data_IF_341732773146
#
_entry.id   IF_341732773146
#
_cell.length_a   1.000
_cell.length_b   1.000
_cell.length_c   1.000
_cell.angle_alpha   90.00
_cell.angle_beta   90.00
_cell.angle_gamma   90.00
#
_symmetry.space_group_name_H-M   'P 1'
#
loop_
_entity.id
_entity.type
_entity.pdbx_description
1 polymer ?
#
# COMPACT_ATOMS: atom_id res chain seq x y z
N UNK A 1 27.30 2.13 -0.65
CA UNK A 1 26.37 2.70 -2.33
C UNK A 1 25.36 1.88 -2.71
N UNK A 2 26.36 0.63 -3.35
CA UNK A 2 24.87 -0.53 -4.46
C UNK A 2 23.58 -0.75 -3.56
N UNK A 3 23.97 -1.28 -2.23
CA UNK A 3 23.18 -1.98 -1.56
C UNK A 3 21.77 -0.81 -0.95
N UNK A 4 22.23 0.83 -0.89
CA UNK A 4 21.35 1.18 -0.24
C UNK A 4 20.44 1.99 -1.51
N UNK A 5 21.06 2.28 -2.68
CA UNK A 5 20.03 2.88 -4.28
C UNK A 5 19.98 1.96 -4.78
N UNK A 6 20.77 0.65 -5.17
CA UNK A 6 20.50 -0.03 -5.94
C UNK A 6 21.09 0.18 -7.05
N UNK A 7 22.25 1.06 -6.92
CA UNK A 7 23.14 1.52 -8.39
C UNK A 7 24.84 0.46 -8.35
N UNK A 8 24.37 0.10 -9.47
CA UNK A 8 26.40 -0.42 -9.60
C UNK A 8 27.27 0.56 -9.13
N UNK A 9 28.16 -0.07 -8.53
CA UNK A 9 29.48 1.08 -8.03
C UNK A 9 30.23 0.17 -7.92
N UNK A 10 32.06 0.38 -8.44
CA UNK A 10 33.14 -0.69 -8.72
C UNK A 10 33.67 0.39 -7.57
N UNK A 11 35.23 -0.18 -6.92
CA UNK A 11 35.70 0.74 -6.52
C UNK A 11 36.07 1.30 -7.20
N UNK A 12 36.88 1.02 -8.31
CA UNK A 12 37.39 1.53 -9.43
C UNK A 12 36.79 3.09 -9.89
N UNK A 13 35.46 2.98 -9.88
CA UNK A 13 34.80 4.48 -9.72
C UNK A 13 35.10 5.78 -8.56
N UNK A 14 35.78 5.21 -7.60
CA UNK A 14 35.98 6.32 -6.44
C UNK A 14 37.63 6.42 -6.37
N UNK A 15 38.43 5.81 -6.93
CA UNK A 15 40.12 4.95 -6.54
C UNK A 15 41.02 6.82 -5.96
N UNK A 16 40.03 7.63 -7.33
CA UNK A 16 41.07 8.67 -7.96
C UNK A 16 40.25 9.82 -7.82
N UNK A 17 39.07 9.71 -6.56
CA UNK A 17 38.56 11.05 -6.48
C UNK A 17 38.64 11.31 -4.93
N UNK A 18 38.55 12.85 -4.77
CA UNK A 18 38.87 13.43 -3.37
C UNK A 18 37.21 12.94 -2.55
N UNK A 19 37.33 13.30 -1.48
CA UNK A 19 35.95 12.65 -0.66
C UNK A 19 35.19 13.25 -0.83
N UNK A 20 34.66 15.04 -1.38
CA UNK A 20 33.66 15.40 -1.98
C UNK A 20 33.70 15.22 -3.31
N UNK A 21 33.94 14.69 -4.35
CA UNK A 21 33.75 15.02 -5.13
C UNK A 21 33.15 13.48 -5.67
N UNK A 22 33.89 12.09 -4.45
CA UNK A 22 33.13 11.08 -4.04
C UNK A 22 31.70 11.49 -3.43
N UNK A 23 31.55 12.28 -2.67
CA UNK A 23 30.17 12.08 -2.04
C UNK A 23 29.05 12.83 -3.54
N UNK A 24 30.03 13.82 -4.38
CA UNK A 24 29.19 14.79 -5.00
C UNK A 24 28.65 13.56 -6.26
N UNK A 25 29.52 12.51 -7.00
CA UNK A 25 29.64 11.41 -7.90
C UNK A 25 28.36 10.50 -7.54
N UNK A 26 28.29 10.46 -6.17
CA UNK A 26 27.23 9.45 -5.63
C UNK A 26 26.14 9.92 -5.36
N UNK A 27 25.40 10.97 -5.38
CA UNK A 27 24.83 12.01 -5.23
C UNK A 27 24.32 12.23 -6.92
N UNK A 28 24.68 12.36 -7.57
CA UNK A 28 24.45 12.46 -9.31
C UNK A 28 23.92 11.11 -9.28
N UNK A 29 24.69 10.11 -9.31
CA UNK A 29 24.27 8.69 -9.76
C UNK A 29 22.92 8.30 -8.58
N UNK A 30 22.79 8.86 -7.49
CA UNK A 30 21.68 8.68 -6.68
C UNK A 30 20.48 9.41 -7.48
N UNK A 31 20.07 10.41 -7.88
CA UNK A 31 19.56 11.82 -8.23
C UNK A 31 18.97 11.27 -9.84
N UNK A 32 20.22 10.42 -10.67
CA UNK A 32 20.01 9.56 -12.07
C UNK A 32 19.34 8.41 -11.83
N UNK A 33 19.37 7.50 -11.24
CA UNK A 33 18.61 6.18 -10.72
C UNK A 33 16.97 6.65 -10.59
N UNK A 34 17.15 7.62 -9.60
CA UNK A 34 15.30 8.04 -8.94
C UNK A 34 14.74 8.43 -10.50
N UNK A 35 15.55 9.71 -10.92
CA UNK A 35 15.21 10.13 -11.90
C UNK A 35 14.59 9.37 -13.64
N UNK A 36 15.34 7.95 -13.32
CA UNK A 36 15.12 7.20 -13.90
C UNK A 36 13.77 6.02 -13.34
N UNK A 37 14.05 5.94 -12.16
CA UNK A 37 12.64 5.38 -11.71
C UNK A 37 11.51 5.98 -11.55
N UNK A 38 11.43 7.21 -11.93
CA UNK A 38 10.06 8.38 -12.11
C UNK A 38 9.50 7.54 -13.15
N UNK A 39 10.35 7.37 -14.24
CA UNK A 39 9.92 7.13 -15.62
C UNK A 39 9.61 6.15 -16.11
N UNK A 40 10.13 4.66 -15.02
CA UNK A 40 10.20 3.30 -15.32
C UNK A 40 8.40 3.31 -14.10
N UNK A 41 8.84 3.49 -12.69
CA UNK A 41 7.51 3.14 -11.85
C UNK A 41 6.00 3.35 -12.19
N UNK A 42 5.54 4.39 -13.08
CA UNK A 42 4.43 4.31 -13.36
C UNK A 42 3.72 3.16 -14.25
N UNK A 43 4.75 2.88 -15.39
CA UNK A 43 4.70 1.46 -16.50
C UNK A 43 4.82 0.29 -15.52
N UNK A 44 5.39 0.05 -15.01
CA UNK A 44 5.64 -1.26 -13.89
C UNK A 44 4.45 -1.31 -13.53
N UNK A 45 3.96 -0.01 -12.28
CA UNK A 45 2.60 -0.26 -11.64
C UNK A 45 1.28 -0.71 -12.18
N UNK A 46 1.26 0.08 -13.60
CA UNK A 46 -0.02 -0.25 -14.34
C UNK A 46 0.09 -1.12 -14.81
N UNK A 47 1.12 -1.96 -15.39
CA UNK A 47 1.26 -3.23 -16.14
C UNK A 47 0.99 -4.51 -14.88
N UNK A 48 1.25 -3.95 -13.85
CA UNK A 48 0.73 -4.92 -12.88
C UNK A 48 -0.84 -4.83 -12.16
N UNK A 49 -0.93 -3.52 -12.11
CA UNK A 49 -2.50 -3.43 -11.31
C UNK A 49 -3.42 -4.01 -12.91
N UNK A 50 -3.47 -3.93 -14.35
CA UNK A 50 -4.17 -4.07 -15.07
C UNK A 50 -4.67 -5.38 -15.75
N UNK A 51 -2.63 -6.54 -15.25
CA UNK A 51 -3.05 -7.95 -15.32
C UNK A 51 -3.81 -7.93 -13.49
N UNK A 52 -3.95 -7.25 -12.59
CA UNK A 52 -4.64 -7.56 -11.59
C UNK A 52 -5.95 -7.69 -11.76
N UNK A 53 -6.63 -6.58 -12.60
CA UNK A 53 -7.63 -5.73 -12.80
C UNK A 53 -8.39 -7.04 -14.10
N UNK A 54 -7.67 -7.62 -15.07
CA UNK A 54 -7.70 -8.56 -16.08
C UNK A 54 -8.40 -9.68 -15.53
N UNK A 55 -8.10 -10.22 -14.43
CA UNK A 55 -8.95 -10.94 -13.56
C UNK A 55 -10.25 -11.02 -13.02
N UNK A 56 -10.80 -9.69 -12.76
CA UNK A 56 -12.21 -9.17 -12.37
C UNK A 56 -12.78 -8.62 -13.31
N UNK A 57 -12.46 -7.47 -14.38
CA UNK A 57 -13.06 -7.11 -15.43
C UNK A 57 -12.27 -6.81 -16.27
N UNK A 58 -12.00 -7.42 -17.39
CA UNK A 58 -10.98 -7.84 -18.62
C UNK A 58 -11.54 -6.19 -19.34
N UNK A 59 -12.91 -6.24 -19.88
CA UNK A 59 -13.13 -5.19 -20.47
C UNK A 59 -12.67 -3.36 -19.68
N UNK A 60 -13.18 -3.46 -18.49
CA UNK A 60 -12.83 -2.29 -17.49
C UNK A 60 -11.59 -2.02 -17.40
N UNK A 61 -10.94 -3.22 -16.79
CA UNK A 61 -9.06 -3.25 -16.90
C UNK A 61 -8.76 -2.57 -18.21
N UNK A 62 -8.97 -3.45 -19.30
CA UNK A 62 -8.10 -2.66 -20.78
C UNK A 62 -8.66 -0.92 -20.90
N UNK A 63 -9.85 -0.75 -20.57
CA UNK A 63 -10.45 0.26 -21.07
C UNK A 63 -9.81 1.59 -20.29
N UNK A 64 -9.63 1.40 -18.94
CA UNK A 64 -9.03 2.01 -18.12
C UNK A 64 -7.43 2.43 -17.90
N UNK A 65 -6.79 0.88 -18.66
CA UNK A 65 -5.64 1.09 -19.59
C UNK A 65 -5.09 1.82 -20.19
N UNK A 66 -6.08 2.17 -21.44
CA UNK A 66 -6.36 2.66 -22.31
C UNK A 66 -6.13 4.58 -22.28
N UNK A 67 -7.22 4.58 -21.54
CA UNK A 67 -7.44 6.02 -21.07
C UNK A 67 -5.68 6.82 -20.41
N UNK A 68 -5.16 5.75 -18.85
CA UNK A 68 -4.13 6.32 -18.75
C UNK A 68 -2.96 6.09 -19.14
N UNK A 69 -3.32 5.12 -20.69
CA UNK A 69 -1.93 5.62 -21.34
C UNK A 69 -2.13 6.92 -22.79
N UNK A 70 -3.72 7.17 -23.20
CA UNK A 70 -3.47 8.59 -23.15
C UNK A 70 -2.98 9.38 -22.53
N UNK A 71 -3.78 9.43 -21.52
CA UNK A 71 -3.22 10.67 -20.33
C UNK A 71 -1.69 11.06 -20.37
N UNK A 72 -1.00 10.45 -20.22
CA UNK A 72 0.47 10.26 -19.47
C UNK A 72 1.46 10.62 -20.82
N UNK A 73 0.66 9.75 -22.03
CA UNK A 73 1.75 9.17 -23.30
C UNK A 73 1.20 9.89 -24.55
N UNK A 74 0.04 10.09 -24.93
CA UNK A 74 -0.55 10.91 -25.93
C UNK A 74 -0.86 10.18 -26.98
N UNK A 75 -0.89 8.68 -26.42
CA UNK A 75 -0.93 7.30 -27.00
C UNK A 75 -2.56 7.21 -27.21
N UNK A 76 -3.40 6.94 -28.47
CA UNK A 76 -4.42 6.72 -29.20
C UNK A 76 -4.60 5.39 -29.19
N UNK A 77 -4.11 4.61 -28.26
CA UNK A 77 -4.67 3.08 -27.65
C UNK A 77 -6.53 3.27 -27.72
N UNK A 78 -6.70 1.81 -28.12
CA UNK A 78 -8.15 1.33 -27.78
C UNK A 78 -7.79 0.23 -27.70
N UNK A 79 -8.89 -0.61 -26.60
CA UNK A 79 -9.61 -1.77 -26.77
C UNK A 79 -9.04 -2.74 -28.13
N UNK A 80 -9.35 -1.99 -29.18
CA UNK A 80 -9.37 -2.78 -30.27
C UNK A 80 -8.05 -2.62 -31.49
N UNK A 81 -7.54 -1.79 -30.86
CA UNK A 81 -6.38 -1.12 -31.57
C UNK A 81 -4.38 -1.23 -30.63
N UNK A 82 -5.01 -1.78 -29.89
CA UNK A 82 -3.34 -2.58 -29.14
C UNK A 82 -2.24 -3.00 -29.60
N UNK A 83 -0.96 -2.98 -29.55
CA UNK A 83 0.17 -2.95 -30.27
C UNK A 83 0.22 -4.58 -30.21
N UNK A 84 0.19 -5.22 -28.94
CA UNK A 84 0.02 -6.80 -28.59
C UNK A 84 -1.08 -6.97 -27.26
N UNK A 85 -0.81 -8.27 -27.12
CA UNK A 85 -2.19 -8.59 -26.12
C UNK A 85 -1.55 -9.33 -25.22
N UNK A 86 0.24 -8.95 -24.93
CA UNK A 86 0.93 -9.55 -24.18
C UNK A 86 1.43 -8.43 -23.17
N UNK A 87 1.35 -8.34 -21.87
CA UNK A 87 1.68 -7.51 -20.84
C UNK A 87 3.08 -7.17 -20.73
N UNK A 88 4.16 -8.24 -21.33
CA UNK A 88 5.27 -7.82 -21.74
C UNK A 88 5.83 -6.97 -22.60
N UNK A 89 5.24 -6.64 -23.76
CA UNK A 89 5.27 -6.23 -25.00
C UNK A 89 4.92 -4.78 -25.00
N UNK A 90 3.59 -5.03 -24.24
CA UNK A 90 2.83 -3.54 -23.62
C UNK A 90 3.86 -2.77 -22.70
N UNK A 91 4.46 -3.21 -21.90
CA UNK A 91 5.28 -2.84 -21.22
C UNK A 91 6.30 -2.55 -21.62
N UNK A 92 7.37 -3.18 -22.65
CA UNK A 92 8.78 -2.98 -23.08
C UNK A 92 8.39 -1.67 -23.83
N UNK A 93 7.23 -1.20 -24.64
CA UNK A 93 6.56 -0.05 -25.42
C UNK A 93 6.51 1.03 -24.79
N UNK A 94 5.95 1.02 -23.58
CA UNK A 94 5.61 1.94 -23.10
C UNK A 94 7.09 1.98 -21.94
N UNK A 95 7.99 1.63 -21.56
CA UNK A 95 9.41 1.65 -20.92
C UNK A 95 10.18 2.59 -22.06
N UNK A 96 10.26 2.41 -23.47
CA UNK A 96 10.98 2.83 -24.48
C UNK A 96 10.51 4.16 -24.49
N UNK A 97 8.88 4.57 -24.51
CA UNK A 97 8.04 6.07 -24.68
C UNK A 97 8.42 6.39 -24.02
N UNK A 98 8.21 6.31 -22.41
CA UNK A 98 8.54 7.26 -21.52
C UNK A 98 10.26 7.29 -21.13
N UNK A 99 11.02 6.69 -21.66
CA UNK A 99 12.23 7.33 -21.47
C UNK A 99 12.42 8.56 -22.21
N UNK A 100 11.92 8.71 -23.35
CA UNK A 100 11.56 9.69 -24.43
C UNK A 100 10.83 10.90 -24.08
N UNK A 101 10.20 10.89 -22.96
CA UNK A 101 9.94 12.25 -22.20
C UNK A 101 11.34 13.17 -21.63
N UNK A 102 11.15 13.83 -22.06
CA UNK A 102 12.21 15.36 -22.11
C UNK A 102 11.55 16.24 -21.66
N UNK A 103 12.36 17.23 -21.30
CA UNK A 103 11.83 19.05 -20.60
C UNK A 103 11.15 20.06 -22.21
N UNK A 104 11.60 19.47 -23.16
CA UNK A 104 11.38 20.15 -24.39
C UNK A 104 10.05 19.23 -24.49
N UNK A 105 9.42 18.14 -24.42
CA UNK A 105 8.47 17.14 -24.86
C UNK A 105 7.54 17.91 -23.61
N UNK A 106 7.38 17.77 -22.85
CA UNK A 106 7.27 18.54 -21.17
C UNK A 106 6.25 19.70 -22.00
N UNK A 107 7.24 20.70 -22.32
CA UNK A 107 7.15 22.00 -22.59
C UNK A 107 6.62 22.17 -23.71
N UNK A 108 6.38 21.79 -24.76
CA UNK A 108 5.62 21.29 -26.29
C UNK A 108 4.21 20.65 -26.18
N UNK A 109 3.90 20.18 -24.99
CA UNK A 109 2.77 19.27 -24.57
C UNK A 109 2.49 20.43 -23.38
N UNK A 110 2.56 21.29 -22.55
CA UNK A 110 2.11 22.47 -22.31
C UNK A 110 2.11 23.68 -22.77
N UNK A 111 2.42 24.21 -23.98
CA UNK A 111 2.08 24.93 -24.80
C UNK A 111 0.73 24.43 -25.71
N UNK A 112 0.89 23.52 -25.69
CA UNK A 112 -0.49 22.62 -26.69
C UNK A 112 -2.07 22.89 -25.51
N UNK A 113 -1.80 22.26 -24.30
CA UNK A 113 -2.34 22.71 -23.38
C UNK A 113 -3.19 23.96 -22.92
N UNK A 114 -2.02 24.72 -22.94
CA UNK A 114 -2.35 25.94 -22.66
C UNK A 114 -3.03 26.58 -23.90
N UNK A 115 -2.95 26.32 -25.23
CA UNK A 115 -3.91 27.00 -26.15
C UNK A 115 -5.17 26.31 -26.67
N UNK A 116 -5.26 25.18 -26.45
CA UNK A 116 -6.37 24.30 -25.73
C UNK A 116 -7.19 25.16 -24.16
N UNK A 117 -7.29 25.35 -23.70
CA UNK A 117 -7.57 25.92 -22.65
C UNK A 117 -8.11 27.15 -22.98
N UNK A 118 -7.96 27.93 -24.34
CA UNK A 118 -8.39 29.31 -24.36
C UNK A 118 -8.80 29.89 -23.53
N UNK A 119 -7.41 30.01 -22.35
CA UNK A 119 -7.31 31.41 -21.24
C UNK A 119 -7.57 30.63 -19.86
N UNK A 120 -8.52 30.01 -19.48
CA UNK A 120 -8.83 29.02 -18.89
C UNK A 120 -8.19 27.61 -18.35
N UNK A 121 -7.07 27.62 -17.84
CA UNK A 121 -6.08 26.78 -17.88
C UNK A 121 -7.17 25.76 -16.60
N UNK A 122 -7.40 25.87 -15.13
CA UNK A 122 -8.24 25.51 -14.19
C UNK A 122 -9.48 24.49 -14.68
N UNK A 123 -10.42 25.48 -15.39
CA UNK A 123 -11.81 24.62 -15.90
C UNK A 123 -11.42 23.84 -16.80
N UNK A 124 -10.21 23.60 -17.99
CA UNK A 124 -10.08 22.76 -18.70
C UNK A 124 -9.10 21.54 -17.74
N UNK A 125 -8.35 21.57 -16.94
CA UNK A 125 -8.22 20.68 -16.20
C UNK A 125 -8.69 19.92 -15.12
N UNK A 126 -10.11 20.80 -14.89
CA UNK A 126 -10.95 20.32 -14.45
C UNK A 126 -12.05 19.52 -15.27
N UNK A 127 -12.50 19.92 -16.45
CA UNK A 127 -13.04 19.18 -17.25
C UNK A 127 -12.33 17.98 -18.36
N UNK A 128 -11.10 17.81 -18.13
CA UNK A 128 -10.26 16.77 -19.36
C UNK A 128 -9.71 15.71 -18.00
N UNK A 129 -8.91 16.43 -16.92
CA UNK A 129 -8.10 15.73 -16.20
C UNK A 129 -8.40 15.17 -14.73
N UNK A 130 -9.97 15.79 -14.35
CA UNK A 130 -10.15 16.22 -12.96
C UNK A 130 -9.25 16.72 -12.48
N UNK A 131 -8.63 17.51 -12.59
CA UNK A 131 -8.02 18.14 -11.52
C UNK A 131 -7.80 19.91 -11.67
N UNK A 132 -7.69 20.22 -10.01
CA UNK A 132 -8.16 21.72 -9.34
C UNK A 132 -7.01 21.95 -9.11
N UNK A 133 -7.11 23.14 -9.62
CA UNK A 133 -5.37 24.16 -9.14
C UNK A 133 -6.03 24.71 -7.80
N UNK A 134 -4.87 24.67 -6.59
CA UNK A 134 -5.48 25.33 -5.89
C UNK A 134 -4.73 26.98 -6.01
N UNK A 135 -5.17 27.63 -4.99
CA UNK A 135 -5.21 29.38 -5.32
C UNK A 135 -4.00 30.04 -5.64
N UNK A 136 -2.94 29.46 -4.96
CA UNK A 136 -1.60 29.70 -5.50
C UNK A 136 -1.22 29.93 -6.53
N UNK A 137 -2.05 28.03 -7.15
CA UNK A 137 -1.15 27.85 -8.97
C UNK A 137 -2.41 28.78 -9.77
N UNK A 138 -3.42 29.44 -9.09
CA UNK A 138 -4.13 30.17 -10.15
C UNK A 138 -3.13 31.49 -10.32
N UNK A 139 -2.89 32.12 -9.23
CA UNK A 139 -2.01 33.42 -9.48
C UNK A 139 -0.65 32.72 -9.82
N UNK A 140 -0.13 31.58 -9.99
CA UNK A 140 1.52 31.38 -10.83
C UNK A 140 0.64 31.24 -12.48
N UNK A 141 -0.78 30.78 -12.45
CA UNK A 141 -1.09 30.39 -14.44
C UNK A 141 -1.57 31.57 -14.48
N UNK A 142 -1.70 32.71 -13.81
CA UNK A 142 -2.09 34.29 -14.48
C UNK A 142 -0.68 34.68 -15.20
N UNK A 143 0.37 34.37 -14.30
CA UNK A 143 1.70 34.89 -14.63
C UNK A 143 3.09 34.02 -15.81
N UNK A 144 2.57 32.65 -15.25
CA UNK A 144 2.97 31.29 -16.26
C UNK A 144 2.41 30.68 -16.92
N UNK A 145 1.26 30.28 -17.35
CA UNK A 145 0.44 29.24 -17.71
C UNK A 145 1.29 28.28 -17.80
N UNK A 146 1.88 28.39 -18.80
CA UNK A 146 3.18 27.28 -19.56
C UNK A 146 3.94 26.45 -18.57
N UNK A 147 4.23 27.33 -17.21
CA UNK A 147 5.31 26.14 -16.31
C UNK A 147 4.29 25.71 -15.19
N UNK A 148 2.83 26.18 -14.66
CA UNK A 148 2.14 25.93 -14.75
C UNK A 148 1.68 24.37 -15.07
N UNK A 149 1.38 24.40 -16.44
CA UNK A 149 0.40 23.04 -17.03
C UNK A 149 2.22 22.60 -17.02
N UNK A 150 3.32 22.46 -17.37
CA UNK A 150 4.57 21.76 -17.30
C UNK A 150 4.56 21.13 -15.97
N UNK A 151 4.23 21.66 -14.89
CA UNK A 151 4.44 21.39 -13.41
C UNK A 151 2.89 20.37 -13.47
N UNK A 152 1.70 20.76 -14.17
CA UNK A 152 0.45 19.47 -14.12
C UNK A 152 1.10 18.37 -14.76
N UNK A 153 1.77 18.33 -16.28
CA UNK A 153 2.11 17.59 -16.98
C UNK A 153 3.24 16.37 -15.70
N UNK A 154 4.10 17.03 -15.27
CA UNK A 154 4.98 16.14 -14.60
C UNK A 154 4.82 15.71 -13.54
N UNK A 155 3.43 16.36 -12.57
CA UNK A 155 2.81 15.40 -11.42
C UNK A 155 1.87 14.17 -12.10
N UNK A 156 1.26 14.69 -13.29
CA UNK A 156 0.62 13.26 -13.97
C UNK A 156 1.13 12.18 -14.23
N UNK A 157 2.67 12.31 -15.07
CA UNK A 157 3.38 11.51 -15.00
C UNK A 157 3.81 10.82 -14.15
N UNK A 158 4.22 11.03 -12.84
CA UNK A 158 5.16 10.67 -11.63
C UNK A 158 3.87 10.37 -10.57
N UNK A 159 2.72 10.19 -11.14
CA UNK A 159 1.56 9.91 -10.41
C UNK A 159 1.67 8.68 -9.13
N UNK A 160 2.10 7.74 -9.67
CA UNK A 160 2.61 6.51 -8.67
C UNK A 160 2.98 6.32 -7.79
N UNK A 161 4.26 6.76 -8.47
CA UNK A 161 5.09 6.77 -7.61
C UNK A 161 4.96 8.02 -6.20
N UNK A 162 4.66 9.01 -6.66
CA UNK A 162 4.64 10.14 -5.61
C UNK A 162 3.09 9.91 -4.50
N UNK A 163 2.50 9.00 -5.17
CA UNK A 163 1.71 8.31 -3.74
C UNK A 163 1.83 7.23 -3.44
N UNK A 164 3.27 6.56 -4.30
CA UNK A 164 4.28 5.09 -3.09
C UNK A 164 5.00 5.71 -2.31
N UNK A 165 5.82 7.49 -2.47
CA UNK A 165 6.26 8.24 -1.97
C UNK A 165 5.46 8.66 -0.88
N UNK A 166 4.32 9.29 -0.91
CA UNK A 166 3.20 9.73 0.60
C UNK A 166 3.14 8.44 1.60
N UNK A 167 2.87 7.29 0.73
CA UNK A 167 2.56 5.84 1.73
C UNK A 167 3.84 5.99 2.71
N UNK A 168 4.71 5.74 1.87
CA UNK A 168 6.07 5.30 2.37
C UNK A 168 6.18 6.37 3.48
N UNK A 169 6.25 7.49 3.16
CA UNK A 169 6.89 8.61 4.04
C UNK A 169 5.72 8.38 5.51
N UNK A 170 4.37 8.80 4.98
CA UNK A 170 3.18 8.52 5.91
C UNK A 170 3.59 7.58 7.13
N UNK A 171 3.88 6.01 6.87
CA UNK A 171 4.20 4.91 7.71
C UNK A 171 5.62 5.19 8.24
N UNK A 172 6.04 5.64 7.78
CA UNK A 172 7.63 6.08 8.27
C UNK A 172 7.61 6.73 9.32
N UNK A 173 7.02 8.31 9.18
CA UNK A 173 6.40 9.21 10.45
C UNK A 173 5.31 8.92 11.20
N UNK A 174 4.68 8.03 10.97
CA UNK A 174 3.29 7.44 12.01
C UNK A 174 4.00 6.39 12.75
N UNK A 175 4.75 5.52 12.79
CA UNK A 175 5.67 5.16 13.06
C UNK A 175 6.60 5.67 14.09
N UNK A 176 7.51 6.24 13.83
CA UNK A 176 8.24 7.12 14.63
C UNK A 176 7.90 7.61 15.04
N UNK A 177 7.13 8.46 14.92
CA UNK A 177 6.44 9.58 16.17
C UNK A 177 5.55 9.00 17.38
N UNK A 178 4.82 8.04 16.51
CA UNK A 178 4.61 6.88 18.11
C UNK A 178 5.32 6.45 18.71
N UNK A 179 6.61 6.15 18.65
CA UNK A 179 7.88 5.70 19.16
C UNK A 179 8.83 7.06 19.85
N UNK A 180 8.59 7.89 19.29
CA UNK A 180 8.96 9.16 20.12
C UNK A 180 8.67 9.78 20.99
N UNK A 181 7.20 9.49 20.83
CA UNK A 181 6.08 10.11 21.77
C UNK A 181 6.26 9.27 23.47
N UNK A 182 6.55 8.19 23.00
CA UNK A 182 6.69 7.16 24.08
C UNK A 182 7.91 7.12 24.67
N UNK A 183 8.92 7.40 23.99
CA UNK A 183 10.50 7.73 24.27
C UNK A 183 10.29 9.22 25.31
N UNK A 184 9.20 10.02 24.89
CA UNK A 184 9.75 11.07 25.94
C UNK A 184 8.58 11.15 27.19
N UNK A 185 7.38 10.00 27.13
CA UNK A 185 7.01 10.09 28.57
C UNK A 185 7.98 9.31 29.13
N UNK A 186 8.26 8.37 29.25
CA UNK A 186 9.63 7.51 29.85
C UNK A 186 10.37 8.61 30.51
N UNK A 187 11.13 9.40 29.49
CA UNK A 187 12.05 10.39 29.68
C UNK A 187 11.43 11.35 30.97
N UNK A 188 10.08 11.89 30.71
CA UNK A 188 9.43 12.29 31.63
C UNK A 188 9.53 12.09 32.76
N UNK A 189 8.93 10.30 32.97
CA UNK A 189 9.24 10.13 33.89
C UNK A 189 10.03 9.57 34.98
N UNK A 190 11.75 9.48 34.42
CA UNK A 190 12.54 9.19 34.64
C UNK A 190 13.39 10.34 35.37
N UNK A 191 13.01 11.30 34.42
CA UNK A 191 13.91 12.83 34.61
C UNK A 191 13.50 13.54 36.20
N UNK A 192 12.43 13.03 36.92
CA UNK A 192 12.12 13.29 38.12
C UNK A 192 13.19 12.78 39.43
N UNK A 193 13.81 11.21 38.84
CA UNK A 193 14.95 10.91 39.27
C UNK A 193 16.57 11.65 39.35
N UNK A 194 16.62 12.27 38.28
CA UNK A 194 17.77 13.53 37.86
C UNK A 194 17.95 14.44 38.50
N UNK A 195 16.60 15.26 39.36
CA UNK A 195 16.70 16.22 40.34
C UNK A 195 17.51 16.05 41.82
N UNK A 196 17.71 14.70 41.58
CA UNK A 196 18.97 14.59 43.00
C UNK A 196 19.86 15.18 42.55
N UNK A 197 20.83 15.21 40.82
CA UNK A 197 21.64 15.79 40.53
C UNK A 197 22.03 16.96 40.14
N UNK A 198 21.05 17.83 41.08
CA UNK A 198 21.21 19.35 41.31
C UNK A 198 21.36 20.08 40.21
N UNK A 199 20.69 19.40 38.77
CA UNK A 199 20.07 20.01 37.61
C UNK A 199 18.69 20.29 37.50
N UNK A 200 18.65 21.17 36.79
CA UNK A 200 17.23 21.65 36.49
C UNK A 200 16.71 20.78 35.31
N UNK A 201 15.35 19.70 36.17
CA UNK A 201 15.16 18.68 35.06
C UNK A 201 14.07 18.98 34.40
N UNK A 202 13.76 20.76 34.20
CA UNK A 202 13.05 21.10 32.85
C UNK A 202 14.00 21.54 31.62
N UNK A 203 15.36 21.86 32.12
CA UNK A 203 16.44 21.82 31.45
C UNK A 203 16.84 20.65 30.83
N UNK A 204 17.03 19.25 31.52
CA UNK A 204 17.61 18.05 31.10
C UNK A 204 16.33 17.83 30.32
N UNK A 205 15.02 17.77 30.37
CA UNK A 205 13.84 17.30 29.88
C UNK A 205 14.24 17.58 28.21
N UNK A 206 13.90 19.10 28.48
CA UNK A 206 14.31 19.91 27.14
C UNK A 206 15.04 19.51 26.01
N UNK A 207 16.45 19.14 26.86
CA UNK A 207 17.31 18.93 26.33
C UNK A 207 18.00 17.06 25.69
N UNK A 208 16.76 16.21 26.30
CA UNK A 208 16.75 14.92 25.95
C UNK A 208 15.58 15.03 24.80
N UNK A 209 15.05 15.81 25.31
CA UNK A 209 13.54 15.64 24.19
C UNK A 209 14.21 16.06 22.49
N UNK A 210 15.10 16.82 22.50
CA UNK A 210 15.71 17.57 21.86
C UNK A 210 16.50 16.28 21.10
N UNK A 211 17.03 15.87 21.69
CA UNK A 211 18.13 14.80 21.24
C UNK A 211 17.15 13.52 21.22
N UNK A 212 16.40 13.50 21.38
CA UNK A 212 15.32 12.11 20.88
C UNK A 212 14.37 12.40 19.80
N UNK A 213 14.22 13.89 19.42
CA UNK A 213 13.62 14.41 18.53
C UNK A 213 14.00 14.43 16.77
N UNK A 214 15.76 15.09 17.28
CA UNK A 214 16.67 14.77 16.33
C UNK A 214 17.13 13.10 15.57
N UNK A 215 17.25 12.32 16.65
CA UNK A 215 17.47 11.07 16.51
C UNK A 215 16.26 10.55 16.07
N UNK A 216 15.17 10.75 16.48
CA UNK A 216 14.29 10.16 15.26
C UNK A 216 13.68 10.78 13.84
N UNK A 217 14.40 11.82 13.75
CA UNK A 217 14.22 12.45 12.27
C UNK A 217 15.61 11.73 11.49
N UNK A 218 16.90 11.27 12.34
CA UNK A 218 17.66 10.83 10.90
C UNK A 218 17.35 9.60 10.82
N UNK A 219 16.75 8.82 11.90
CA UNK A 219 16.28 7.26 11.97
C UNK A 219 14.95 7.55 10.66
N UNK A 220 14.20 8.37 10.30
CA UNK A 220 13.28 8.68 9.32
C UNK A 220 13.61 8.98 8.35
N UNK A 221 15.14 9.82 7.68
CA UNK A 221 15.58 9.82 6.66
C UNK A 221 16.31 8.62 6.20
N UNK A 222 17.16 7.76 7.43
CA UNK A 222 17.53 6.33 6.59
C UNK A 222 16.64 5.26 6.21
N UNK A 223 15.43 5.28 6.77
CA UNK A 223 14.25 4.49 6.84
C UNK A 223 13.63 4.98 5.17
N UNK A 224 13.45 6.27 4.82
CA UNK A 224 13.02 6.85 3.77
C UNK A 224 14.13 6.40 2.78
N UNK A 225 15.37 7.02 2.34
CA UNK A 225 16.26 6.33 1.72
C UNK A 225 16.47 4.68 1.49
N UNK A 226 16.15 4.26 2.54
CA UNK A 226 16.54 2.49 2.45
C UNK A 226 15.13 2.29 1.32
N UNK A 227 14.21 2.99 1.50
CA UNK A 227 12.64 2.70 0.99
C UNK A 227 12.31 2.99 -0.44
N UNK A 228 12.59 4.11 -0.96
CA UNK A 228 12.14 4.77 -2.01
C UNK A 228 13.11 4.56 -3.13
N UNK A 229 14.14 4.01 -3.51
CA UNK A 229 14.32 3.03 -4.44
C UNK A 229 13.62 1.76 -4.65
N UNK A 230 13.42 0.67 -3.47
CA UNK A 230 13.47 -0.62 -3.23
C UNK A 230 11.31 -0.85 -3.29
N UNK A 231 10.70 0.17 -2.72
CA UNK A 231 9.42 -0.35 -2.26
C UNK A 231 8.79 -0.30 -3.70
N UNK A 232 7.71 -1.53 -4.06
CA UNK A 232 6.64 -1.51 -4.30
C UNK A 232 5.23 -1.24 -3.93
N UNK A 233 4.31 -0.35 -4.65
CA UNK A 233 3.14 -0.29 -4.30
C UNK A 233 2.04 -1.64 -4.08
N UNK A 234 1.94 -2.32 -3.21
CA UNK A 234 1.40 -3.94 -3.42
C UNK A 234 -0.02 -3.52 -3.48
N UNK A 235 -0.22 -3.97 -4.99
CA UNK A 235 -1.89 -4.11 -5.43
C UNK A 235 -2.67 -5.53 -4.88
N UNK A 236 -3.32 -5.36 -3.77
CA UNK A 236 -3.89 -6.59 -3.22
C UNK A 236 -5.05 -6.66 -3.43
N UNK A 237 -5.14 -8.06 -4.16
CA UNK A 237 -6.69 -8.54 -4.48
C UNK A 237 -7.49 -8.75 -3.81
N UNK A 238 -8.83 -7.57 -3.31
CA UNK A 238 -9.54 -7.90 -2.66
C UNK A 238 -10.64 -9.07 -2.93
N UNK A 239 -10.02 -10.19 -2.61
CA UNK A 239 -10.69 -11.27 -2.85
C UNK A 239 -12.33 -11.66 -2.56
N UNK A 240 -13.22 -11.61 -3.23
CA UNK A 240 -14.70 -11.60 -3.10
C UNK A 240 -14.50 -13.31 -2.25
N UNK A 241 -15.32 -13.09 -1.12
CA UNK A 241 -14.98 -13.91 -0.31
C UNK A 241 -15.86 -15.13 -0.58
N UNK A 242 -14.86 -16.36 -0.29
CA UNK A 242 -15.39 -18.18 -0.87
C UNK A 242 -16.70 -18.16 -1.11
N UNK A 243 -17.23 -18.30 -2.05
CA UNK A 243 -18.82 -19.06 -1.83
C UNK A 243 -19.01 -19.77 -1.68
N UNK A 244 -19.20 -20.45 -0.17
CA UNK A 244 -19.70 -21.52 0.29
C UNK A 244 -20.27 -21.97 -0.11
N UNK A 245 -19.83 -23.03 -0.97
CA UNK A 245 -20.74 -24.27 -1.60
C UNK A 245 -21.70 -24.94 -0.69
N UNK A 246 -22.87 -24.35 -0.91
CA UNK A 246 -23.91 -25.51 -0.14
C UNK A 246 -23.69 -26.48 -0.99
N UNK A 247 -23.26 -27.75 0.25
CA UNK A 247 -23.15 -28.82 -0.74
C UNK A 247 -24.16 -28.93 0.19
N UNK A 248 -25.30 -29.47 -1.18
CA UNK A 248 -26.80 -29.97 -1.15
C UNK A 248 -26.63 -31.21 -0.23
N UNK A 249 -26.87 -31.47 0.62
CA UNK A 249 -27.14 -32.71 1.61
C UNK A 249 -28.16 -33.53 0.49
N UNK A 250 -27.52 -34.80 -0.32
CA UNK A 250 -28.85 -35.88 -0.79
C UNK A 250 -29.08 -36.61 0.34
N UNK A 251 -29.99 -36.75 0.72
CA UNK A 251 -30.44 -38.00 1.38
C UNK A 251 -29.70 -39.31 1.40
N UNK A 252 -29.43 -40.16 2.03
CA UNK A 252 -28.87 -41.31 2.29
C UNK A 252 -30.13 -42.15 1.82
N UNK A 253 -30.09 -42.90 0.56
CA UNK A 253 -30.57 -43.83 0.38
C UNK A 253 -30.42 -45.40 0.72
N UNK A 254 -30.94 -46.38 1.51
CA UNK A 254 -30.82 -47.28 1.86
C UNK A 254 -29.95 -48.17 1.19
N UNK A 255 -29.13 -48.33 0.87
CA UNK A 255 -28.36 -49.54 0.42
C UNK A 255 -27.56 -50.54 1.50
N UNK A 256 -28.04 -52.42 0.89
CA UNK A 256 -28.02 -52.77 2.09
C UNK A 256 -26.14 -53.65 2.30
N UNK A 257 -26.14 -53.54 3.84
CA UNK A 257 -24.13 -54.18 3.66
C UNK A 257 -24.63 -55.59 3.79
N UNK A 258 -24.07 -56.38 2.88
CA UNK A 258 -23.88 -57.81 2.79
C UNK A 258 -22.10 -57.58 3.55
N UNK A 259 -21.96 -58.89 4.31
CA UNK A 259 -20.48 -58.96 4.56
C UNK A 259 -19.31 -60.11 3.65
N UNK A 260 -18.48 -59.32 3.43
CA UNK A 260 -17.20 -60.69 3.33
C UNK A 260 -15.88 -59.86 4.11
N UNK A 261 -15.05 -60.82 4.72
CA UNK A 261 -14.52 -60.84 5.73
C UNK A 261 -12.60 -60.41 5.24
N UNK A 262 -12.18 -59.61 5.98
CA UNK A 262 -10.52 -59.45 6.06
C UNK A 262 -9.76 -59.80 7.03
N UNK A 263 -8.55 -60.66 7.13
CA UNK A 263 -8.10 -61.10 8.28
C UNK A 263 -7.67 -60.40 9.66
N UNK A 264 -7.80 -60.40 10.97
CA UNK A 264 -7.42 -60.15 12.41
C UNK A 264 -5.18 -59.66 12.18
N UNK A 265 -4.91 -59.28 12.33
CA UNK A 265 -3.31 -59.05 13.14
C UNK A 265 -3.72 -59.13 14.67
N UNK A 266 -2.75 -59.78 15.54
CA UNK A 266 -2.92 -60.30 17.00
C UNK A 266 -2.88 -59.03 18.42
N UNK A 267 -3.48 -59.08 19.19
CA UNK A 267 -3.37 -58.23 20.32
C UNK A 267 -2.39 -58.81 21.13
N UNK A 268 -2.00 -57.89 22.04
CA UNK A 268 -1.15 -57.87 22.89
C UNK A 268 -1.27 -57.06 24.32
N UNK A 269 -2.26 -57.25 25.21
CA UNK A 269 -2.32 -56.54 26.20
C UNK A 269 -1.53 -56.32 27.49
N UNK A 270 -1.56 -55.19 27.66
CA UNK A 270 -1.27 -54.59 29.09
C UNK A 270 -1.63 -53.34 29.21
N UNK A 271 -3.00 -52.59 30.40
CA UNK A 271 -3.26 -53.22 31.35
C UNK A 271 -4.69 -52.54 31.80
N UNK A 272 -5.81 -53.27 32.23
CA UNK A 272 -6.75 -52.61 32.52
C UNK A 272 -7.19 -52.60 34.52
N UNK A 273 -7.70 -51.96 35.02
CA UNK A 273 -7.89 -51.45 36.76
C UNK A 273 -7.16 -50.59 37.69
N UNK A 274 -7.40 -49.66 38.52
CA UNK A 274 -8.89 -49.38 38.70
C UNK A 274 -8.84 -47.89 39.64
N UNK A 275 -9.70 -47.41 40.45
CA UNK A 275 -11.35 -47.28 40.30
C UNK A 275 -11.25 -45.97 40.79
N UNK A 276 -12.79 -45.21 40.19
CA UNK A 276 -14.03 -44.70 40.48
C UNK A 276 -13.94 -44.45 41.77
N UNK A 277 -14.91 -43.42 42.01
CA UNK A 277 -15.65 -43.28 42.67
C UNK A 277 -15.64 -41.21 42.67
N UNK A 278 -16.25 -40.55 43.25
CA UNK A 278 -18.41 -40.58 43.42
C UNK A 278 -18.73 -39.66 42.12
N UNK A 279 -19.82 -39.95 41.97
CA UNK A 279 -21.67 -39.88 42.37
C UNK A 279 -21.65 -38.12 42.80
N UNK A 280 -22.85 -37.86 42.67
CA UNK A 280 -24.08 -37.94 41.63
C UNK A 280 -24.94 -36.51 41.47
N UNK A 281 -25.97 -36.95 40.77
CA UNK A 281 -27.63 -36.11 40.73
C UNK A 281 -27.28 -34.74 40.23
N UNK A 282 -28.08 -33.76 40.00
CA UNK A 282 -29.77 -34.41 39.70
C UNK A 282 -30.17 -33.53 38.16
N UNK A 283 -31.18 -34.05 37.19
CA UNK A 283 -31.64 -33.16 36.40
C UNK A 283 -33.03 -33.03 37.06
N UNK A 284 -33.56 -31.47 36.49
CA UNK A 284 -34.82 -31.80 35.58
C UNK A 284 -34.62 -30.66 34.31
N UNK A 285 -34.96 -31.19 33.41
CA UNK A 285 -35.76 -30.85 32.11
C UNK A 285 -36.79 -29.27 31.75
N UNK A 286 -36.13 -28.38 31.43
CA UNK A 286 -37.19 -28.15 30.18
C UNK A 286 -36.67 -26.63 29.72
N UNK A 287 -37.46 -25.99 28.90
CA UNK A 287 -36.93 -25.20 28.07
C UNK A 287 -35.79 -24.83 26.88
N UNK A 288 -35.99 -25.09 25.65
CA UNK A 288 -34.91 -24.85 24.70
C UNK A 288 -34.63 -23.33 24.38
N UNK A 289 -33.59 -22.98 24.75
CA UNK A 289 -33.26 -21.75 24.49
C UNK A 289 -32.65 -21.98 22.78
N UNK A 290 -32.82 -21.37 21.48
CA UNK A 290 -32.41 -20.82 20.65
C UNK A 290 -31.13 -20.07 21.44
N UNK A 291 -29.87 -20.44 20.73
CA UNK A 291 -28.65 -19.68 21.09
C UNK A 291 -28.53 -18.48 20.15
N UNK A 292 -29.15 -17.56 19.79
CA UNK A 292 -28.97 -16.62 18.92
C UNK A 292 -27.86 -15.97 18.83
N UNK A 293 -27.23 -15.77 17.60
CA UNK A 293 -25.93 -15.35 17.06
C UNK A 293 -25.76 -13.48 17.49
N UNK A 294 -24.77 -13.45 18.46
CA UNK A 294 -24.94 -12.16 18.58
C UNK A 294 -24.80 -10.74 17.34
N UNK A 295 -24.71 -11.43 16.29
CA UNK A 295 -25.30 -10.36 15.44
C UNK A 295 -26.62 -10.64 14.91
N UNK A 296 -27.54 -11.62 14.71
CA UNK A 296 -28.51 -11.89 13.94
C UNK A 296 -29.59 -11.01 14.43
N UNK A 297 -30.80 -11.07 13.56
CA UNK A 297 -31.84 -10.76 13.98
C UNK A 297 -32.13 -11.10 15.35
N UNK A 298 -32.72 -9.92 16.03
CA UNK A 298 -32.92 -9.89 17.60
C UNK A 298 -34.85 -11.02 18.04
N UNK A 299 -35.39 -12.06 18.48
CA UNK A 299 -36.27 -12.83 18.57
C UNK A 299 -37.39 -12.23 18.98
N UNK A 300 -37.28 -10.89 19.24
CA UNK A 300 -38.06 -10.07 20.01
C UNK A 300 -39.07 -9.24 18.92
N UNK A 301 -38.98 -9.34 17.48
CA UNK A 301 -39.39 -9.13 16.76
C UNK A 301 -39.10 -7.30 16.33
N UNK A 302 -37.97 -6.76 16.91
CA UNK A 302 -37.64 -5.53 16.80
C UNK A 302 -36.55 -5.00 15.37
N UNK A 303 -36.49 -6.10 14.77
CA UNK A 303 -35.23 -5.99 13.56
C UNK A 303 -34.30 -5.40 13.49
N UNK A 304 -33.35 -5.12 14.79
CA UNK A 304 -32.44 -5.13 15.22
C UNK A 304 -31.63 -5.72 15.64
N UNK A 305 -29.88 -6.49 15.53
CA UNK A 305 -29.07 -7.19 15.53
C UNK A 305 -29.07 -7.40 16.89
N UNK A 306 -29.18 -8.36 17.57
CA UNK A 306 -29.36 -9.26 19.06
C UNK A 306 -28.47 -8.17 20.32
N UNK A 307 -27.25 -7.84 19.36
CA UNK A 307 -25.94 -7.29 20.46
C UNK A 307 -26.31 -5.66 20.83
N UNK A 308 -27.87 -5.33 19.70
CA UNK A 308 -28.11 -3.93 19.76
C UNK A 308 -29.18 -3.93 20.31
N UNK A 309 -30.22 -4.80 21.32
CA UNK A 309 -31.01 -4.94 21.20
C UNK A 309 -31.32 -6.10 23.03
N UNK A 310 -31.49 -6.77 23.32
CA UNK A 310 -32.13 -8.00 24.09
C UNK A 310 -30.40 -8.39 24.52
N UNK A 311 -29.58 -8.47 23.60
CA UNK A 311 -28.16 -8.83 23.76
C UNK A 311 -27.27 -7.70 24.10
N UNK A 312 -27.90 -7.04 24.64
CA UNK A 312 -26.98 -5.46 24.87
C UNK A 312 -27.22 -5.47 26.21
N UNK A 313 -25.66 -5.33 26.81
CA UNK A 313 -25.23 -4.98 28.51
C UNK A 313 -23.71 -3.79 27.87
#
# INVERSE_FOLDING_TARGET
VTAKFEIPFEASDLVDLEPEEAVDLVMERALDAYRTRERIYPVDFMIDMTSMRLQQDPAKAIEAFCQWVKLKYELDWTPQTLPSNNPEDLKKFLLEEALRWDDERFKRRAERLVEESNGDLDMWLRTNWNFALSDDEKADAELDPIAVATKKIKQVQRAELAQLERNVLLQIFDSAWKDHLHQTDQVRESIGFRSFSQLDPRIEFKREGARLFDEMFEHIQDRVTDLVFKAKMQVRMSQPPPKQQQQLSQPPETAKTAQQPRPKPKVSEQSIRAASAAASKDDPVSGGAMTVGRNEPCPCGSGKKYKKCCGGR
#
